data_IF_843806462774
#
_entry.id   IF_843806462774
#
_cell.length_a   1.000
_cell.length_b   1.000
_cell.length_c   1.000
_cell.angle_alpha   90.00
_cell.angle_beta   90.00
_cell.angle_gamma   90.00
#
_symmetry.space_group_name_H-M   'P 1'
#
loop_
_entity.id
_entity.type
_entity.pdbx_description
1 polymer ?
#
# COMPACT_ATOMS: atom_id res chain seq x y z
N UNK A 1 -10.49 -24.49 13.21
CA UNK A 1 -10.57 -23.65 14.30
C UNK A 1 -9.56 -22.52 14.16
N UNK A 2 -9.51 -20.84 13.58
CA UNK A 2 -8.15 -20.27 13.65
C UNK A 2 -8.35 -19.81 15.03
N UNK A 3 -7.20 -19.84 15.10
CA UNK A 3 -6.22 -19.27 16.28
C UNK A 3 -6.62 -17.82 15.96
N UNK A 4 -7.44 -17.35 16.99
CA UNK A 4 -7.07 -15.80 17.25
C UNK A 4 -5.95 -15.37 17.08
N UNK A 5 -5.80 -14.40 16.10
CA UNK A 5 -4.65 -13.76 16.34
C UNK A 5 -4.94 -12.30 16.77
N UNK A 6 -3.92 -12.40 18.17
CA UNK A 6 -3.74 -11.22 19.07
C UNK A 6 -2.82 -10.65 18.56
N UNK A 7 -1.35 -10.81 18.23
CA UNK A 7 -0.52 -9.98 18.48
C UNK A 7 0.49 -9.96 16.99
N UNK A 8 1.07 -8.68 16.44
CA UNK A 8 1.44 -8.62 15.64
C UNK A 8 2.49 -9.25 15.21
N UNK A 9 3.80 -10.14 16.02
CA UNK A 9 4.31 -11.39 15.94
C UNK A 9 4.08 -12.57 15.28
N UNK A 10 2.45 -12.86 15.43
CA UNK A 10 2.06 -13.96 14.75
C UNK A 10 1.40 -13.72 13.20
N UNK A 11 2.13 -12.51 13.12
CA UNK A 11 1.72 -12.56 11.67
C UNK A 11 2.77 -12.52 10.70
N UNK A 12 3.55 -13.31 11.08
CA UNK A 12 4.75 -13.65 10.36
C UNK A 12 5.87 -12.48 9.30
N UNK A 13 5.16 -11.33 9.86
CA UNK A 13 5.82 -10.23 9.45
C UNK A 13 7.31 -10.27 9.52
N UNK A 14 8.15 -9.42 8.91
CA UNK A 14 9.41 -9.21 8.64
C UNK A 14 9.79 -8.46 10.42
N UNK A 15 11.06 -8.41 10.51
CA UNK A 15 11.20 -8.07 12.28
C UNK A 15 11.73 -6.26 11.72
N UNK A 16 12.17 -5.89 10.67
CA UNK A 16 11.53 -4.30 10.47
C UNK A 16 10.59 -3.14 10.49
N UNK A 17 9.45 -4.19 9.66
CA UNK A 17 8.05 -3.88 10.18
C UNK A 17 7.45 -4.45 11.58
N UNK A 18 7.71 -5.21 12.29
CA UNK A 18 7.01 -5.37 13.54
C UNK A 18 8.01 -4.11 14.58
N UNK A 19 9.26 -4.24 14.56
CA UNK A 19 9.83 -2.67 14.97
C UNK A 19 9.30 -1.57 15.06
N UNK A 20 8.60 -1.18 13.90
CA UNK A 20 8.46 0.01 12.90
C UNK A 20 6.58 -0.07 14.04
N UNK A 21 5.98 -0.96 13.64
CA UNK A 21 4.27 -1.11 14.51
C UNK A 21 5.06 -0.64 15.81
N UNK A 22 5.76 -1.95 16.36
CA UNK A 22 6.12 -1.12 17.84
C UNK A 22 6.15 0.15 18.06
N UNK A 23 7.42 1.02 17.32
CA UNK A 23 7.60 2.50 17.30
C UNK A 23 6.20 3.90 17.24
N UNK A 24 5.67 3.02 16.42
CA UNK A 24 3.84 3.71 16.03
C UNK A 24 2.91 3.20 16.77
N UNK A 25 3.17 2.93 18.00
CA UNK A 25 2.23 2.11 19.04
C UNK A 25 1.05 1.46 18.90
N UNK A 26 1.43 0.46 18.20
CA UNK A 26 0.78 -0.73 17.38
C UNK A 26 0.46 -1.62 18.87
N UNK A 27 -0.42 -1.35 19.24
CA UNK A 27 -0.33 -2.78 20.24
C UNK A 27 -0.75 -4.35 20.42
N UNK A 28 -1.86 -4.31 19.42
CA UNK A 28 -2.49 -5.37 18.70
C UNK A 28 -2.91 -5.29 17.87
N UNK A 29 -3.22 -6.15 16.49
CA UNK A 29 -4.09 -5.86 15.40
C UNK A 29 -5.02 -6.11 15.38
N UNK A 30 -5.94 -5.07 14.81
CA UNK A 30 -7.33 -4.66 14.90
C UNK A 30 -7.69 -5.87 14.10
N UNK A 31 -9.62 -6.33 14.30
CA UNK A 31 -9.89 -7.23 13.77
C UNK A 31 -10.00 -7.49 12.11
N UNK A 32 -9.93 -6.08 11.11
CA UNK A 32 -9.79 -6.78 9.87
C UNK A 32 -8.21 -6.48 9.62
N UNK A 33 -7.40 -6.44 10.37
CA UNK A 33 -5.84 -6.79 10.33
C UNK A 33 -5.64 -8.04 10.55
N UNK A 34 -6.53 -8.53 11.50
CA UNK A 34 -6.45 -10.20 12.01
C UNK A 34 -6.72 -11.12 11.16
N UNK A 35 -8.01 -10.59 10.48
CA UNK A 35 -8.71 -11.27 9.31
C UNK A 35 -8.23 -11.57 8.10
N UNK A 36 -7.57 -10.45 7.47
CA UNK A 36 -6.84 -10.19 6.29
C UNK A 36 -5.46 -10.34 6.04
N UNK A 37 -4.78 -10.04 6.90
CA UNK A 37 -3.05 -10.01 6.90
C UNK A 37 -2.45 -11.46 6.35
N UNK A 38 -2.96 -12.64 7.31
CA UNK A 38 -2.35 -13.92 6.44
C UNK A 38 -3.02 -14.31 5.64
N UNK A 39 -4.30 -13.90 4.52
CA UNK A 39 -4.53 -14.68 4.01
C UNK A 39 -4.21 -13.39 1.99
N UNK A 40 -3.73 -12.44 3.29
CA UNK A 40 -2.66 -11.25 2.05
C UNK A 40 -1.29 -11.67 1.85
N UNK A 41 -0.82 -12.17 2.76
CA UNK A 41 0.62 -12.90 2.94
C UNK A 41 0.60 -13.95 1.81
N UNK A 42 -0.54 -14.95 1.90
CA UNK A 42 -0.51 -16.13 1.43
C UNK A 42 -1.01 -16.21 0.06
N UNK A 43 -1.17 -14.98 -0.16
CA UNK A 43 -1.40 -14.36 -1.76
C UNK A 43 -3.13 -14.68 -2.66
N UNK A 44 -3.96 -14.50 -1.93
CA UNK A 44 -5.81 -14.80 -1.58
C UNK A 44 -6.20 -13.52 -2.19
N UNK A 45 -6.74 -13.03 -3.18
CA UNK A 45 -8.05 -12.05 -3.39
C UNK A 45 -8.21 -11.72 -2.22
N UNK A 46 -9.23 -10.48 -1.91
CA UNK A 46 -9.90 -10.34 -0.66
C UNK A 46 -11.24 -8.84 -1.21
N UNK A 47 -12.23 -9.48 -0.63
CA UNK A 47 -13.70 -8.24 -0.25
C UNK A 47 -13.31 -7.77 0.58
N UNK A 48 -12.68 -6.87 1.03
CA UNK A 48 -12.87 -6.27 2.55
C UNK A 48 -14.22 -5.27 2.74
N UNK A 49 -14.67 -5.35 3.75
CA UNK A 49 -15.84 -4.91 3.96
C UNK A 49 -16.10 -3.75 5.34
N UNK A 50 -15.10 -3.01 5.80
CA UNK A 50 -14.96 -2.10 6.85
C UNK A 50 -14.98 -1.09 7.41
N UNK A 51 -15.42 -0.23 8.47
CA UNK A 51 -15.95 1.17 8.68
C UNK A 51 -14.49 1.90 8.39
N UNK A 52 -14.24 3.00 8.26
CA UNK A 52 -13.34 4.34 8.16
C UNK A 52 -12.84 4.35 9.35
N UNK A 53 -11.24 4.10 9.41
CA UNK A 53 -10.44 3.99 11.23
C UNK A 53 -10.62 3.05 11.73
N UNK A 54 -10.86 1.71 10.66
CA UNK A 54 -10.42 0.79 11.61
C UNK A 54 -9.45 -0.35 11.31
N UNK A 55 -7.84 0.34 11.00
CA UNK A 55 -6.97 0.22 10.32
C UNK A 55 -7.24 -0.65 9.08
N UNK A 56 -7.81 -0.34 8.07
CA UNK A 56 -7.86 -0.84 6.73
C UNK A 56 -6.32 -0.79 6.00
N UNK A 57 -5.82 0.45 5.77
CA UNK A 57 -4.59 0.67 5.55
C UNK A 57 -3.82 -0.06 5.68
N UNK A 58 -3.20 -0.30 7.40
CA UNK A 58 -2.51 -1.40 7.47
C UNK A 58 -2.50 -2.94 7.55
N UNK A 59 -3.49 -3.23 7.15
CA UNK A 59 -4.29 -4.14 6.78
C UNK A 59 -3.88 -4.84 5.18
N UNK A 60 -3.95 -3.95 4.56
CA UNK A 60 -3.31 -4.41 3.06
C UNK A 60 -1.31 -3.52 3.00
N UNK A 61 -1.34 -2.51 3.24
CA UNK A 61 -0.43 -1.92 3.18
C UNK A 61 0.96 -2.88 3.77
N UNK A 62 0.84 -3.60 5.08
CA UNK A 62 1.83 -4.30 5.62
C UNK A 62 2.31 -5.56 4.95
N UNK A 63 1.08 -6.32 4.50
CA UNK A 63 1.41 -7.75 3.57
C UNK A 63 2.16 -6.94 2.01
N UNK A 64 1.98 -5.79 1.66
CA UNK A 64 2.43 -5.34 0.30
C UNK A 64 4.15 -5.38 0.94
N UNK A 65 3.76 -4.32 1.95
CA UNK A 65 5.48 -3.93 1.75
C UNK A 65 6.34 -5.62 2.22
N UNK A 66 5.58 -6.51 3.09
CA UNK A 66 6.70 -7.35 3.58
C UNK A 66 6.49 -8.21 2.03
N UNK A 67 6.28 -8.55 0.38
CA UNK A 67 6.25 -9.05 -0.38
C UNK A 67 6.72 -8.04 -1.06
N UNK A 68 7.62 -7.07 -1.28
CA UNK A 68 8.11 -6.48 -2.06
C UNK A 68 9.58 -6.77 -2.03
N UNK A 69 10.20 -6.68 -3.75
CA UNK A 69 11.50 -6.64 -3.94
C UNK A 69 12.39 -5.79 -3.42
N UNK A 70 13.21 -5.04 -2.77
CA UNK A 70 13.44 -3.49 -3.06
C UNK A 70 14.31 -3.48 -3.74
N UNK A 71 15.03 -4.47 -4.59
CA UNK A 71 16.21 -4.41 -5.50
C UNK A 71 14.95 -3.77 -6.80
N UNK A 72 14.01 -4.60 -7.08
CA UNK A 72 13.19 -4.22 -8.05
C UNK A 72 12.69 -3.16 -8.45
N UNK A 73 13.24 -1.59 -8.47
CA UNK A 73 12.96 -0.24 -8.33
C UNK A 73 12.02 0.22 -9.85
N UNK A 74 10.87 -0.47 -9.98
CA UNK A 74 9.57 -0.49 -11.17
C UNK A 74 8.39 -0.78 -9.98
N UNK A 75 7.22 0.11 -10.13
CA UNK A 75 6.16 -0.55 -9.63
C UNK A 75 5.76 -2.08 -9.24
N UNK A 76 5.27 -2.18 -8.21
CA UNK A 76 5.18 -3.93 -7.64
C UNK A 76 3.54 -3.63 -6.88
N UNK A 77 3.33 -2.46 -6.46
CA UNK A 77 1.90 -2.51 -6.28
C UNK A 77 1.23 -0.94 -6.44
N UNK A 78 -0.17 -0.88 -6.66
CA UNK A 78 -0.66 -0.39 -7.37
C UNK A 78 -1.66 -0.21 -5.78
N UNK A 79 -2.17 1.17 -5.67
CA UNK A 79 -3.69 1.49 -4.69
C UNK A 79 -4.05 2.72 -4.72
N UNK A 80 -5.37 2.29 -5.90
CA UNK A 80 -6.04 3.11 -6.13
C UNK A 80 -7.24 4.05 -5.02
N UNK A 81 -7.54 5.12 -4.92
CA UNK A 81 -8.07 6.06 -4.14
C UNK A 81 -8.86 7.17 -4.65
N UNK A 82 -10.48 6.99 -4.39
CA UNK A 82 -11.09 7.78 -4.72
C UNK A 82 -10.69 9.63 -4.51
N UNK A 83 -9.59 9.86 -3.89
CA UNK A 83 -9.81 11.74 -3.27
C UNK A 83 -8.02 11.66 -3.50
N UNK A 84 -7.84 12.96 -3.62
CA UNK A 84 -6.32 13.31 -3.43
C UNK A 84 -5.77 13.05 -1.90
N UNK A 85 -6.39 13.31 -0.87
CA UNK A 85 -6.13 13.72 0.10
C UNK A 85 -5.91 12.56 0.61
N UNK A 86 -6.67 11.07 0.28
CA UNK A 86 -7.21 9.79 1.13
C UNK A 86 -5.64 9.38 0.32
N UNK A 87 -5.47 9.58 -1.13
CA UNK A 87 -4.30 9.29 -2.08
C UNK A 87 -3.02 9.55 -1.28
N UNK A 88 -2.90 10.72 -0.62
CA UNK A 88 -1.56 10.86 -0.11
C UNK A 88 -1.37 10.30 0.97
N UNK A 89 -2.93 10.28 2.29
CA UNK A 89 -2.78 9.56 3.18
C UNK A 89 -2.52 8.44 3.13
N UNK A 90 -2.87 7.50 2.29
CA UNK A 90 -2.26 6.42 2.06
C UNK A 90 -0.48 5.76 1.88
N UNK A 91 -0.40 6.86 0.80
CA UNK A 91 0.73 7.52 0.71
C UNK A 91 2.08 7.15 2.32
N UNK A 92 1.50 8.18 2.50
CA UNK A 92 2.16 8.89 3.81
C UNK A 92 2.46 7.44 4.62
N UNK A 93 1.21 6.78 4.84
CA UNK A 93 1.26 5.69 5.81
C UNK A 93 2.14 4.25 5.64
N UNK A 94 1.95 4.30 4.08
CA UNK A 94 3.33 3.40 3.32
C UNK A 94 4.27 4.30 3.80
N UNK A 95 5.09 5.35 3.82
CA UNK A 95 6.25 5.81 4.37
C UNK A 95 6.77 5.54 5.84
N UNK A 96 5.27 5.50 6.53
CA UNK A 96 5.69 5.17 7.92
C UNK A 96 6.05 3.81 8.15
N UNK A 97 5.11 3.08 7.63
CA UNK A 97 5.42 1.38 8.19
C UNK A 97 6.90 1.07 7.11
N UNK A 98 7.07 1.83 6.10
CA UNK A 98 8.30 1.65 5.62
C UNK A 98 9.48 2.26 6.03
N UNK A 99 9.74 2.70 7.60
CA UNK A 99 10.70 3.37 7.44
C UNK A 99 12.16 2.75 8.01
N UNK A 100 12.13 1.49 8.51
CA UNK A 100 13.10 0.56 8.80
C UNK A 100 13.36 -0.14 7.27
N UNK A 101 12.80 0.39 5.97
CA UNK A 101 13.12 -0.60 4.58
C UNK A 101 14.06 0.16 3.57
N UNK A 102 15.24 0.16 4.10
CA UNK A 102 16.54 0.96 3.12
C UNK A 102 15.65 0.98 2.07
N UNK A 103 15.65 2.07 0.74
CA UNK A 103 15.48 2.22 -0.54
C UNK A 103 13.74 2.22 -1.16
N UNK A 104 13.10 1.97 -0.08
CA UNK A 104 12.00 1.93 -0.43
C UNK A 104 11.38 3.11 -0.75
N UNK A 105 10.28 2.94 -1.92
CA UNK A 105 9.90 4.00 -2.34
C UNK A 105 8.24 4.10 -3.28
N UNK A 106 7.99 5.12 -2.21
CA UNK A 106 6.07 5.34 -2.66
C UNK A 106 5.72 6.61 -3.57
N UNK A 107 5.03 6.56 -4.17
CA UNK A 107 5.07 7.85 -4.85
C UNK A 107 2.99 7.91 -5.23
N UNK A 108 2.82 9.36 -4.13
CA UNK A 108 1.04 9.59 -4.60
C UNK A 108 1.25 9.69 -6.02
N UNK A 109 0.31 9.71 -6.96
CA UNK A 109 0.08 10.24 -8.07
C UNK A 109 -1.73 10.78 -8.09
N UNK A 110 -1.63 11.93 -8.38
CA UNK A 110 -3.11 12.45 -8.26
C UNK A 110 -3.18 14.05 -9.44
N UNK A 111 -4.41 14.72 -9.52
CA UNK A 111 -4.90 15.87 -10.35
C UNK A 111 -4.23 16.75 -9.30
N UNK A 112 -3.67 17.98 -10.31
CA UNK A 112 -3.44 19.56 -9.67
C UNK A 112 -1.82 19.47 -9.06
N UNK A 113 -0.97 18.38 -9.12
CA UNK A 113 0.37 18.20 -9.03
C UNK A 113 0.92 18.64 -10.50
N UNK A 114 2.26 19.04 -10.59
CA UNK A 114 2.66 18.77 -11.77
C UNK A 114 2.93 17.93 -12.25
N UNK A 115 2.76 17.26 -13.71
CA UNK A 115 2.70 16.13 -14.72
C UNK A 115 4.20 15.80 -14.52
N UNK A 116 5.35 16.54 -14.82
CA UNK A 116 6.84 16.37 -14.88
C UNK A 116 7.34 16.35 -13.56
N UNK A 117 6.55 16.29 -12.52
CA UNK A 117 7.04 16.32 -11.20
C UNK A 117 6.93 14.61 -10.64
N UNK A 118 5.88 14.35 -11.33
CA UNK A 118 5.44 12.86 -11.20
C UNK A 118 6.14 11.94 -12.25
N UNK A 119 6.81 12.44 -13.58
CA UNK A 119 7.34 11.67 -14.51
C UNK A 119 9.06 11.73 -13.99
N UNK A 120 9.21 12.70 -13.42
CA UNK A 120 10.91 12.75 -12.85
C UNK A 120 10.93 11.93 -11.59
N UNK A 121 9.74 11.50 -10.52
CA UNK A 121 9.73 10.78 -9.56
C UNK A 121 9.65 9.16 -10.10
N UNK A 122 8.77 8.95 -11.20
CA UNK A 122 8.73 7.85 -11.98
C UNK A 122 9.72 6.96 -12.73
N UNK A 123 10.95 8.02 -12.82
CA UNK A 123 11.80 7.73 -13.48
C UNK A 123 13.34 7.55 -12.79
N UNK A 124 12.77 7.92 -11.83
CA UNK A 124 14.01 7.33 -10.17
C UNK A 124 14.28 5.76 -9.85
N UNK A 125 12.55 5.26 -10.14
CA UNK A 125 12.13 3.94 -9.40
C UNK A 125 11.06 4.47 -8.69
N UNK A 126 10.14 3.12 -8.63
CA UNK A 126 9.10 3.44 -7.27
C UNK A 126 9.03 2.09 -7.08
N UNK A 127 8.90 1.50 -5.93
CA UNK A 127 7.86 0.44 -5.51
C UNK A 127 6.59 0.10 -5.48
N UNK A 128 5.75 1.50 -4.86
CA UNK A 128 4.14 1.31 -4.72
C UNK A 128 3.80 2.58 -5.33
N UNK A 129 2.67 2.56 -5.96
CA UNK A 129 2.30 4.02 -6.81
C UNK A 129 0.50 3.85 -5.77
N UNK A 130 0.77 5.40 -5.34
CA UNK A 130 -1.13 5.18 -4.50
C UNK A 130 -1.33 6.44 -5.60
N UNK A 131 -2.59 6.20 -6.11
CA UNK A 131 -3.20 7.40 -6.96
C UNK A 131 -4.76 7.40 -7.05
N UNK A 132 -4.84 8.34 -7.68
CA UNK A 132 -6.89 8.79 -8.26
C UNK A 132 -7.34 8.02 -9.25
N UNK A 133 -7.66 7.48 -9.78
CA UNK A 133 -8.04 7.33 -10.97
C UNK A 133 -8.03 7.78 -12.46
N UNK A 134 -8.11 8.82 -12.53
CA UNK A 134 -8.38 9.93 -13.63
C UNK A 134 -6.82 10.07 -14.13
N UNK A 135 -5.64 10.27 -13.20
CA UNK A 135 -4.16 10.93 -13.18
C UNK A 135 -3.69 9.19 -13.28
N UNK A 136 -4.25 8.34 -12.60
CA UNK A 136 -3.32 7.12 -13.15
C UNK A 136 -3.59 6.88 -14.40
N UNK A 137 -4.78 6.84 -14.73
CA UNK A 137 -5.23 6.40 -16.31
C UNK A 137 -4.38 7.64 -17.15
N UNK A 138 -4.50 8.74 -16.89
CA UNK A 138 -2.98 9.50 -17.91
C UNK A 138 -1.41 9.32 -17.91
N UNK A 139 -1.56 8.53 -16.84
CA UNK A 139 -0.24 8.25 -17.04
C UNK A 139 0.08 6.98 -18.04
N UNK A 140 -0.68 6.11 -17.42
CA UNK A 140 -1.19 4.82 -18.59
C UNK A 140 -1.58 5.10 -19.89
N UNK A 141 -1.92 6.27 -20.35
CA UNK A 141 -2.26 6.71 -21.90
C UNK A 141 -0.81 7.30 -22.10
N UNK A 142 -0.18 7.53 -21.68
CA UNK A 142 1.53 8.48 -21.84
C UNK A 142 2.38 7.35 -21.88
N UNK A 143 1.75 6.03 -20.97
CA UNK A 143 2.96 4.89 -21.31
C UNK A 143 4.28 5.47 -20.53
N UNK A 144 4.13 6.27 -19.36
CA UNK A 144 5.02 6.73 -18.31
C UNK A 144 4.76 6.38 -16.69
N UNK A 145 3.76 5.42 -16.69
CA UNK A 145 3.53 4.37 -15.52
C UNK A 145 4.01 3.11 -16.20
N UNK A 146 4.62 2.57 -16.22
CA UNK A 146 5.03 1.04 -16.73
C UNK A 146 4.47 0.19 -15.36
N UNK A 147 3.48 -0.97 -15.87
CA UNK A 147 2.85 -1.97 -14.24
C UNK A 147 3.08 -3.32 -14.58
N UNK A 148 4.11 -3.70 -15.77
CA UNK A 148 4.70 -5.14 -15.95
C UNK A 148 5.37 -5.70 -15.11
N UNK A 149 5.39 -5.35 -13.76
CA UNK A 149 5.83 -5.53 -12.62
C UNK A 149 4.85 -5.77 -11.26
N UNK A 150 3.60 -5.27 -11.82
CA UNK A 150 2.70 -4.77 -10.34
C UNK A 150 2.47 -6.56 -10.07
N UNK A 151 2.37 -6.80 -8.96
CA UNK A 151 1.65 -7.85 -7.77
C UNK A 151 0.76 -7.88 -7.19
N UNK A 152 0.18 -6.74 -7.22
CA UNK A 152 -0.88 -6.20 -6.23
C UNK A 152 -1.75 -5.23 -6.74
N UNK A 153 -2.77 -5.15 -6.46
CA UNK A 153 -3.71 -3.92 -6.98
C UNK A 153 -4.62 -3.75 -5.73
N UNK A 154 -5.24 -2.40 -5.17
CA UNK A 154 -5.67 -2.10 -3.94
C UNK A 154 -6.88 -1.27 -4.72
N UNK A 155 -8.45 -1.24 -4.38
CA UNK A 155 -8.98 -0.40 -4.79
C UNK A 155 -9.79 -0.14 -3.32
N UNK A 156 -9.23 1.04 -2.79
CA UNK A 156 -9.95 1.69 -1.74
C UNK A 156 -10.91 2.54 -1.71
N UNK A 157 -12.28 2.25 -0.58
CA UNK A 157 -13.20 3.07 -0.85
C UNK A 157 -13.90 3.07 -2.73
N UNK A 158 -13.91 1.42 -3.10
CA UNK A 158 -14.41 1.42 -4.37
C UNK A 158 -15.58 1.82 -4.85
N UNK A 159 -16.36 1.77 -3.53
CA UNK A 159 -18.01 2.14 -3.99
C UNK A 159 -17.83 3.65 -4.51
N UNK A 160 -16.57 4.58 -3.74
CA UNK A 160 -16.70 6.08 -4.28
C UNK A 160 -15.86 6.10 -5.63
N UNK A 161 -15.41 5.43 -6.56
CA UNK A 161 -14.91 4.87 -7.56
C UNK A 161 -15.67 4.48 -8.78
N UNK A 162 -16.79 4.17 -8.30
CA UNK A 162 -17.91 3.25 -9.77
C UNK A 162 -18.92 4.00 -10.01
#
# INVERSE_FOLDING_TARGET
MSSLITSFEQLALSPPLLQRLQELGYEAPSPIQAATIPHLLDGHDLLGQAQTGTGKTAAFALPILQKLDLAERRPQALVLAPTRELAIQVAEAFQGYAHHLPGFHVLPIYGGQSMSNQLRQLKRGVHVVVGTPGRIMDHLRRESLVLEGLRTLVLDEADEML
#
